data_IF_288864558480
#
_entry.id   IF_288864558480
#
_cell.length_a   1.000
_cell.length_b   1.000
_cell.length_c   1.000
_cell.angle_alpha   90.00
_cell.angle_beta   90.00
_cell.angle_gamma   90.00
#
_symmetry.space_group_name_H-M   'P 1'
#
loop_
_entity.id
_entity.type
_entity.pdbx_description
1 polymer ?
#
# COMPACT_ATOMS: atom_id res chain seq x y z
N UNK A 1 -8.69 26.17 -40.89
CA UNK A 1 -7.51 27.07 -40.14
C UNK A 1 -7.61 26.13 -39.32
N UNK A 2 -6.12 26.49 -38.43
CA UNK A 2 -5.93 24.93 -37.46
C UNK A 2 -6.56 25.19 -36.01
N UNK A 3 -6.85 23.60 -35.53
CA UNK A 3 -7.88 23.71 -34.55
C UNK A 3 -7.33 24.00 -33.33
N UNK A 4 -7.80 24.85 -32.32
CA UNK A 4 -6.99 25.40 -30.93
C UNK A 4 -6.38 24.28 -29.92
N UNK A 5 -6.62 22.61 -30.17
CA UNK A 5 -6.13 21.91 -29.64
C UNK A 5 -4.56 21.33 -30.14
N UNK A 6 -4.47 21.40 -31.61
CA UNK A 6 -3.41 20.82 -32.14
C UNK A 6 -2.04 21.39 -31.82
N UNK A 7 -2.16 22.42 -30.86
CA UNK A 7 -0.36 23.00 -31.05
C UNK A 7 0.30 22.63 -29.87
N UNK A 8 -0.32 21.95 -28.67
CA UNK A 8 0.39 21.46 -27.50
C UNK A 8 1.10 20.22 -27.17
N UNK A 9 0.96 19.04 -28.30
CA UNK A 9 1.58 18.19 -28.19
C UNK A 9 3.22 18.03 -28.80
N UNK A 10 3.50 19.55 -29.69
CA UNK A 10 4.92 19.79 -29.97
C UNK A 10 5.81 20.61 -29.26
N UNK A 11 5.65 20.84 -28.29
CA UNK A 11 6.39 21.60 -27.52
C UNK A 11 7.12 21.03 -26.07
N UNK A 12 6.92 19.82 -25.95
CA UNK A 12 6.92 18.83 -24.32
C UNK A 12 8.52 18.30 -24.58
N UNK A 13 8.79 17.92 -26.20
CA UNK A 13 9.85 17.12 -26.39
C UNK A 13 11.58 17.44 -26.33
N UNK A 14 11.22 18.68 -26.20
CA UNK A 14 13.14 19.51 -26.28
C UNK A 14 13.24 20.36 -24.67
N UNK A 15 12.32 19.71 -23.78
CA UNK A 15 12.39 20.42 -22.35
C UNK A 15 13.37 19.56 -21.72
N UNK A 16 13.58 17.88 -22.02
CA UNK A 16 13.69 17.16 -21.35
C UNK A 16 15.50 17.52 -21.17
N UNK A 17 16.42 18.23 -20.30
CA UNK A 17 17.74 18.55 -20.27
C UNK A 17 18.38 16.97 -19.39
N UNK A 18 17.83 16.04 -20.27
CA UNK A 18 18.10 14.60 -19.36
C UNK A 18 18.91 14.25 -20.18
N UNK A 19 19.28 14.52 -20.90
CA UNK A 19 20.31 14.67 -22.21
C UNK A 19 21.74 15.05 -21.72
N UNK A 20 21.73 16.69 -21.48
CA UNK A 20 22.77 17.70 -20.61
C UNK A 20 23.41 17.10 -19.88
N UNK A 21 23.27 16.11 -18.95
CA UNK A 21 23.76 15.64 -17.51
C UNK A 21 24.89 14.49 -18.26
N UNK A 22 24.71 13.58 -19.24
CA UNK A 22 25.93 12.75 -19.16
C UNK A 22 26.64 13.04 -19.47
N UNK A 23 27.32 14.04 -20.25
CA UNK A 23 28.87 14.56 -20.52
C UNK A 23 29.06 15.29 -19.23
N UNK A 24 29.09 15.77 -18.12
CA UNK A 24 29.63 16.52 -17.33
C UNK A 24 30.66 15.48 -16.60
N UNK A 25 31.64 15.02 -16.46
CA UNK A 25 32.71 14.67 -15.34
C UNK A 25 32.76 15.38 -14.57
N UNK A 26 32.17 15.98 -13.51
CA UNK A 26 32.35 16.84 -12.70
C UNK A 26 32.06 16.30 -10.79
N UNK A 27 32.87 15.60 -10.21
CA UNK A 27 32.89 15.32 -8.99
C UNK A 27 31.93 14.06 -8.59
N UNK A 28 32.19 12.55 -8.03
CA UNK A 28 31.71 11.94 -7.45
C UNK A 28 31.65 12.44 -5.36
N UNK A 29 30.55 13.32 -5.58
CA UNK A 29 30.47 13.18 -3.77
C UNK A 29 28.77 13.79 -4.14
N UNK A 30 27.90 13.38 -4.97
CA UNK A 30 26.28 14.15 -4.35
C UNK A 30 25.65 13.18 -4.57
N UNK A 31 25.83 12.09 -3.81
CA UNK A 31 24.99 10.39 -4.02
C UNK A 31 25.13 9.94 -2.27
N UNK A 32 25.88 10.79 -1.59
CA UNK A 32 25.42 10.65 -0.04
C UNK A 32 24.53 11.85 0.73
N UNK A 33 23.08 11.63 -0.22
CA UNK A 33 21.72 11.41 0.95
C UNK A 33 22.32 10.47 2.09
N UNK A 34 22.98 10.86 2.68
CA UNK A 34 22.55 10.02 3.85
C UNK A 34 21.66 10.40 5.14
N UNK A 35 20.11 10.70 4.47
CA UNK A 35 19.24 10.77 5.22
C UNK A 35 18.15 9.11 5.04
N UNK A 36 19.24 8.07 6.03
CA UNK A 36 18.82 6.93 6.19
C UNK A 36 17.42 6.97 7.23
N UNK A 37 16.57 7.68 7.07
CA UNK A 37 15.08 7.85 7.51
C UNK A 37 14.23 7.19 6.99
N UNK A 38 13.23 6.17 7.91
CA UNK A 38 12.81 4.78 7.39
C UNK A 38 11.49 5.76 6.68
N UNK A 39 11.38 5.37 5.54
CA UNK A 39 9.92 6.04 5.19
C UNK A 39 8.77 6.37 5.96
N UNK A 40 7.86 7.32 5.83
CA UNK A 40 6.86 6.97 6.41
C UNK A 40 5.46 6.07 6.89
N UNK A 41 5.72 5.40 5.81
CA UNK A 41 4.87 3.95 5.27
C UNK A 41 5.52 2.80 6.41
N UNK A 42 6.58 2.85 6.59
CA UNK A 42 7.28 1.79 7.32
C UNK A 42 7.32 2.32 9.45
N UNK A 43 6.36 3.19 9.54
CA UNK A 43 6.34 3.93 11.05
C UNK A 43 5.14 2.48 11.28
N UNK A 44 6.02 1.90 12.60
CA UNK A 44 4.65 0.60 13.35
C UNK A 44 5.08 -0.78 12.60
N UNK A 45 5.74 -1.04 11.54
CA UNK A 45 5.86 -2.85 10.85
C UNK A 45 6.73 -3.29 11.75
N UNK A 46 6.44 -4.56 11.91
CA UNK A 46 7.80 -5.36 12.60
C UNK A 46 8.26 -5.57 11.19
N UNK A 47 9.33 -6.59 11.62
CA UNK A 47 10.17 -6.90 10.58
C UNK A 47 9.42 -8.67 9.81
N UNK A 48 8.45 -8.82 10.22
CA UNK A 48 7.33 -10.51 9.59
C UNK A 48 6.60 -9.42 8.46
N UNK A 49 5.98 -7.71 8.79
CA UNK A 49 5.03 -7.58 8.44
C UNK A 49 6.18 -7.39 7.10
N UNK A 50 7.29 -6.74 6.57
CA UNK A 50 8.21 -6.03 6.26
C UNK A 50 8.31 -6.86 5.00
N UNK A 51 8.47 -8.87 5.91
CA UNK A 51 8.99 -9.75 5.04
C UNK A 51 7.44 -10.36 4.56
N UNK A 52 6.71 -10.15 4.54
CA UNK A 52 5.46 -10.37 4.14
C UNK A 52 4.97 -9.35 2.72
N UNK A 53 5.10 -8.34 2.76
CA UNK A 53 4.98 -7.25 1.92
C UNK A 53 5.90 -7.51 0.68
N UNK A 54 7.10 -8.20 1.25
CA UNK A 54 8.28 -8.68 0.17
C UNK A 54 7.81 -10.37 -0.46
N UNK A 55 7.16 -10.80 0.44
CA UNK A 55 6.78 -11.95 -0.28
C UNK A 55 5.53 -11.71 -1.14
N UNK A 56 4.05 -10.66 -0.66
CA UNK A 56 3.26 -10.38 -1.48
C UNK A 56 3.95 -9.89 -3.22
N UNK A 57 4.92 -8.86 -3.46
CA UNK A 57 5.91 -8.56 -3.96
C UNK A 57 6.36 -9.39 -5.32
N UNK A 58 6.69 -10.52 -4.47
CA UNK A 58 7.17 -11.45 -5.36
C UNK A 58 6.56 -12.15 -6.08
N UNK A 59 4.46 -11.75 -5.76
CA UNK A 59 3.62 -13.07 -6.39
C UNK A 59 3.89 -12.37 -8.16
N UNK A 60 3.61 -13.34 -8.77
CA UNK A 60 2.58 -12.96 -10.18
C UNK A 60 1.32 -12.69 -10.38
N UNK A 61 0.70 -11.49 -11.07
CA UNK A 61 -0.48 -10.71 -10.94
C UNK A 61 -1.66 -12.26 -10.76
N UNK A 62 -1.29 -13.04 -10.88
CA UNK A 62 -2.80 -14.32 -10.60
C UNK A 62 -2.29 -14.95 -9.29
N UNK A 63 -1.18 -15.01 -8.47
CA UNK A 63 -0.99 -15.50 -7.76
C UNK A 63 -1.21 -13.97 -6.46
N UNK A 64 -0.82 -12.81 -6.69
CA UNK A 64 -1.72 -11.68 -5.91
C UNK A 64 -3.40 -11.96 -5.99
N UNK A 65 -3.77 -12.12 -7.10
CA UNK A 65 -4.77 -11.93 -7.32
C UNK A 65 -5.90 -13.25 -6.43
N UNK A 66 -4.82 -14.63 -6.62
CA UNK A 66 -5.32 -15.83 -5.51
C UNK A 66 -5.60 -15.27 -4.33
N UNK A 67 -3.99 -14.68 -3.65
CA UNK A 67 -3.91 -14.41 -2.48
C UNK A 67 -5.16 -13.68 -1.70
N UNK A 68 -5.68 -12.30 -2.86
CA UNK A 68 -6.91 -11.58 -2.29
C UNK A 68 -8.15 -12.49 -2.53
N UNK A 69 -8.65 -13.29 -3.26
CA UNK A 69 -9.87 -14.11 -3.02
C UNK A 69 -9.76 -14.83 -1.39
N UNK A 70 -8.67 -15.23 -1.40
CA UNK A 70 -8.40 -16.33 -0.09
C UNK A 70 -8.79 -15.29 1.15
N UNK A 71 -8.23 -13.86 1.32
CA UNK A 71 -8.19 -12.57 2.38
C UNK A 71 -10.00 -12.59 2.56
N UNK A 72 -10.35 -12.65 1.35
CA UNK A 72 -11.99 -11.98 1.15
C UNK A 72 -12.48 -13.03 1.74
N UNK A 73 -12.77 -14.58 1.54
CA UNK A 73 -13.04 -16.11 1.90
C UNK A 73 -12.91 -15.92 3.62
N UNK A 74 -11.39 -15.99 4.02
CA UNK A 74 -11.10 -15.95 5.49
C UNK A 74 -12.24 -14.41 6.04
N UNK A 75 -11.98 -13.51 5.68
CA UNK A 75 -13.00 -12.29 6.42
C UNK A 75 -14.27 -12.80 6.60
N UNK A 76 -14.90 -13.37 5.01
CA UNK A 76 -16.05 -13.80 5.32
C UNK A 76 -16.52 -14.53 6.28
N UNK A 77 -16.00 -15.64 6.86
CA UNK A 77 -16.00 -17.03 7.54
C UNK A 77 -15.85 -16.39 8.84
N UNK A 78 -14.75 -15.39 9.25
CA UNK A 78 -14.81 -14.87 10.51
C UNK A 78 -15.49 -13.75 10.80
N UNK A 79 -16.50 -12.99 9.60
CA UNK A 79 -17.29 -12.28 10.61
C UNK A 79 -18.75 -13.44 10.69
N UNK A 80 -19.03 -14.58 9.94
CA UNK A 80 -20.00 -15.23 10.11
C UNK A 80 -20.12 -16.19 11.69
N UNK A 81 -18.62 -16.40 11.60
CA UNK A 81 -18.23 -16.78 13.47
C UNK A 81 -18.15 -15.82 14.06
N UNK A 82 -17.68 -14.81 14.54
CA UNK A 82 -17.80 -13.78 15.05
C UNK A 82 -19.43 -13.46 15.52
N UNK A 83 -20.40 -12.83 14.34
CA UNK A 83 -21.83 -12.64 14.77
C UNK A 83 -22.42 -13.77 14.87
N UNK A 84 -22.00 -15.07 14.62
CA UNK A 84 -22.89 -16.29 15.84
C UNK A 84 -22.25 -16.51 17.10
N UNK A 85 -20.90 -15.57 17.63
CA UNK A 85 -20.57 -16.02 18.73
C UNK A 85 -21.42 -14.85 19.62
N UNK A 86 -21.27 -13.24 19.22
CA UNK A 86 -22.31 -12.51 19.45
C UNK A 86 -23.57 -12.99 19.91
N UNK A 87 -24.68 -13.59 18.40
CA UNK A 87 -25.67 -13.74 19.10
C UNK A 87 -25.58 -14.45 20.39
N UNK A 88 -24.52 -15.76 20.71
CA UNK A 88 -25.09 -16.91 21.42
C UNK A 88 -24.43 -16.17 22.92
N UNK A 89 -23.26 -14.84 22.92
CA UNK A 89 -23.27 -14.17 24.13
C UNK A 89 -24.34 -13.43 24.60
N UNK A 90 -25.20 -12.77 23.53
CA UNK A 90 -26.40 -12.15 24.09
C UNK A 90 -27.63 -12.93 24.62
N UNK A 91 -27.68 -13.73 24.21
CA UNK A 91 -28.13 -15.24 24.73
C UNK A 91 -27.88 -15.56 26.17
N UNK A 92 -27.17 -15.36 26.43
CA UNK A 92 -26.32 -16.29 27.46
C UNK A 92 -25.79 -15.10 28.49
N UNK A 93 -26.86 -13.18 28.37
CA UNK A 93 -26.14 -12.09 29.25
C UNK A 93 -25.37 -11.84 29.61
N UNK A 94 -24.40 -12.04 28.80
CA UNK A 94 -22.83 -12.00 29.76
C UNK A 94 -22.73 -10.48 29.61
N UNK A 95 -23.28 -9.52 28.53
CA UNK A 95 -23.20 -8.28 28.10
C UNK A 95 -24.01 -7.46 29.20
N UNK A 96 -24.86 -7.99 30.41
CA UNK A 96 -25.58 -7.07 31.04
C UNK A 96 -25.11 -6.27 32.50
N UNK A 97 -23.64 -7.42 32.57
CA UNK A 97 -23.68 -6.34 33.43
C UNK A 97 -22.52 -5.02 33.04
N UNK A 98 -22.17 -5.17 31.70
CA UNK A 98 -21.07 -3.99 31.15
C UNK A 98 -22.42 -2.74 30.86
N UNK A 99 -23.87 -2.75 30.57
CA UNK A 99 -24.93 -2.17 30.93
C UNK A 99 -25.44 -0.89 32.26
N UNK A 100 -25.06 -2.24 33.11
CA UNK A 100 -25.56 -1.74 35.09
C UNK A 100 -24.66 -0.96 35.45
N UNK A 101 -22.82 -0.57 35.16
CA UNK A 101 -22.63 0.61 35.34
C UNK A 101 -23.41 1.52 35.01
N UNK A 102 -24.20 2.59 35.14
CA UNK A 102 -24.87 3.53 35.55
C UNK A 102 -25.01 4.08 36.71
#
# INVERSE_FOLDING_TARGET
>A
MPNKYDIEVKQELDNSGLFELLDSNGSPEMWESNNCTPPSWMKGLTQDDINAMYQLGALSKNGLLAEIKKIFDQAYNIGLQEAKEITKGKNLEIFSNLTRRK
#
